data_IF_991478934898
#
_entry.id   IF_991478934898
#
_cell.length_a   1.000
_cell.length_b   1.000
_cell.length_c   1.000
_cell.angle_alpha   90.00
_cell.angle_beta   90.00
_cell.angle_gamma   90.00
#
_symmetry.space_group_name_H-M   'P 1'
#
loop_
_entity.id
_entity.type
_entity.pdbx_description
1 polymer ?
#
# COMPACT_ATOMS: atom_id res chain seq x y z
N UNK A 1 -3.17 -27.09 5.79
CA UNK A 1 -2.73 -26.58 7.33
C UNK A 1 -1.67 -24.96 6.57
N UNK A 2 -2.28 -24.38 6.78
CA UNK A 2 -1.93 -22.84 6.10
C UNK A 2 -1.17 -22.24 7.43
N UNK A 3 0.40 -22.47 7.62
CA UNK A 3 1.22 -21.81 8.42
C UNK A 3 1.01 -20.19 8.04
N UNK A 4 0.28 -19.42 9.62
CA UNK A 4 -0.10 -18.34 9.85
C UNK A 4 1.85 -17.84 9.83
N UNK A 5 2.11 -17.52 8.91
CA UNK A 5 3.33 -16.60 8.92
C UNK A 5 3.36 -15.41 9.21
N UNK A 6 3.71 -15.27 10.32
CA UNK A 6 3.32 -13.86 10.87
C UNK A 6 4.23 -13.07 10.96
N UNK A 7 4.48 -11.58 9.39
CA UNK A 7 5.09 -10.93 9.45
C UNK A 7 5.71 -9.96 9.87
N UNK A 8 7.00 -10.46 10.87
CA UNK A 8 7.71 -10.17 11.65
C UNK A 8 8.66 -8.60 11.48
N UNK A 9 8.94 -7.77 11.89
CA UNK A 9 9.94 -6.59 11.43
C UNK A 9 10.77 -6.37 12.65
N UNK A 10 11.86 -6.66 12.60
CA UNK A 10 13.14 -6.45 13.74
C UNK A 10 13.37 -4.84 13.54
N UNK A 11 13.40 -4.60 15.35
CA UNK A 11 14.03 -3.45 15.01
C UNK A 11 15.67 -3.48 15.19
N UNK A 12 16.42 -2.25 14.67
CA UNK A 12 17.53 -2.23 14.89
C UNK A 12 18.06 -2.11 16.29
N UNK A 13 18.74 -3.19 16.90
CA UNK A 13 18.87 -3.22 17.99
C UNK A 13 20.30 -3.92 17.94
N UNK A 14 21.86 -3.51 18.42
CA UNK A 14 23.19 -4.15 18.28
C UNK A 14 23.65 -4.55 20.22
N UNK A 15 23.33 -5.41 20.28
CA UNK A 15 24.03 -5.75 22.03
C UNK A 15 25.53 -6.69 21.95
N UNK A 16 25.99 -5.70 22.25
CA UNK A 16 27.47 -5.96 22.60
C UNK A 16 27.75 -6.99 24.04
N UNK A 17 28.39 -8.33 24.21
CA UNK A 17 28.61 -8.67 25.04
C UNK A 17 29.70 -8.63 25.43
N UNK A 18 30.09 -9.11 26.73
CA UNK A 18 31.52 -8.85 27.69
C UNK A 18 32.84 -9.39 26.55
N UNK A 19 32.83 -9.89 25.37
CA UNK A 19 33.74 -10.36 24.51
C UNK A 19 33.73 -9.35 23.00
N UNK A 20 32.66 -9.27 22.43
CA UNK A 20 32.61 -8.22 22.09
C UNK A 20 32.96 -6.83 21.91
N UNK A 21 32.53 -6.56 23.38
CA UNK A 21 33.17 -5.13 24.16
C UNK A 21 34.49 -5.05 24.26
N UNK A 22 35.49 -6.31 24.61
CA UNK A 22 36.84 -6.64 25.22
C UNK A 22 37.14 -6.40 23.39
N UNK A 23 37.04 -7.11 22.07
CA UNK A 23 37.69 -7.26 20.71
C UNK A 23 37.46 -5.80 20.05
N UNK A 24 36.53 -5.37 20.19
CA UNK A 24 35.80 -3.82 19.99
C UNK A 24 37.11 -2.72 20.55
N UNK A 25 37.16 -2.91 21.75
CA UNK A 25 37.81 -1.87 22.83
C UNK A 25 39.79 -1.88 21.91
N UNK A 26 39.63 -3.36 21.74
CA UNK A 26 41.04 -3.94 21.10
C UNK A 26 41.18 -3.63 20.08
N UNK A 27 40.18 -3.14 19.12
CA UNK A 27 40.91 -2.69 17.83
C UNK A 27 40.11 -1.51 17.64
N UNK A 28 39.60 -1.05 18.36
CA UNK A 28 40.20 0.32 19.03
C UNK A 28 40.92 1.14 19.22
N UNK A 29 41.71 0.77 20.28
CA UNK A 29 42.70 0.76 20.37
C UNK A 29 44.40 0.68 19.32
N UNK A 30 44.24 -0.65 18.72
CA UNK A 30 44.99 -1.03 17.49
C UNK A 30 44.95 0.03 16.42
N UNK A 31 43.77 -0.02 16.36
CA UNK A 31 43.35 1.16 14.82
C UNK A 31 43.89 2.24 15.24
N UNK A 32 43.60 2.66 16.21
CA UNK A 32 44.23 4.52 15.64
C UNK A 32 46.05 4.39 15.83
N UNK A 33 46.55 3.29 16.30
CA UNK A 33 48.00 2.96 16.60
C UNK A 33 49.03 2.77 15.35
N UNK A 34 48.26 2.03 14.49
CA UNK A 34 48.51 1.04 13.36
C UNK A 34 47.77 1.24 11.83
N UNK A 35 46.53 1.88 12.02
CA UNK A 35 45.85 2.63 10.54
C UNK A 35 45.88 3.68 10.43
N UNK A 36 46.06 4.38 9.15
CA UNK A 36 45.92 5.87 8.95
C UNK A 36 44.27 6.19 8.84
N UNK A 37 44.32 7.03 9.72
CA UNK A 37 43.52 7.60 10.59
C UNK A 37 41.83 7.93 9.47
N UNK A 38 42.06 8.07 8.46
CA UNK A 38 40.71 7.98 7.52
C UNK A 38 40.68 6.42 7.07
N UNK A 39 41.15 5.77 7.29
CA UNK A 39 40.76 4.17 6.73
C UNK A 39 40.40 3.69 8.09
N UNK A 40 40.88 4.41 9.38
CA UNK A 40 39.80 3.94 10.75
C UNK A 40 38.98 4.63 10.65
N UNK A 41 38.48 5.75 10.79
CA UNK A 41 37.04 6.65 10.82
C UNK A 41 36.29 5.78 9.93
N UNK A 42 36.66 5.66 8.43
CA UNK A 42 35.82 5.18 7.26
C UNK A 42 35.22 3.59 8.10
N UNK A 43 35.99 3.05 8.62
CA UNK A 43 35.71 1.80 9.21
C UNK A 43 34.96 1.85 10.12
N UNK A 44 35.20 2.61 11.25
CA UNK A 44 34.14 2.83 12.64
C UNK A 44 32.77 3.42 11.75
N UNK A 45 32.67 4.15 11.14
CA UNK A 45 31.36 4.29 10.38
C UNK A 45 30.51 3.08 9.53
N UNK A 46 31.22 2.23 8.59
CA UNK A 46 31.20 1.13 8.05
C UNK A 46 30.34 0.30 8.25
N UNK A 47 31.08 -0.34 9.58
CA UNK A 47 30.39 -1.35 10.37
C UNK A 47 28.84 -0.91 10.88
N UNK A 48 28.55 -0.30 11.70
CA UNK A 48 27.26 -0.35 11.82
C UNK A 48 26.26 0.58 10.92
N UNK A 49 26.39 1.15 9.59
CA UNK A 49 26.41 1.41 8.23
C UNK A 49 25.49 -0.23 7.90
N UNK A 50 26.71 -0.90 7.40
CA UNK A 50 26.37 -2.09 7.20
C UNK A 50 25.63 -3.24 7.66
N UNK A 51 25.66 -3.22 8.99
CA UNK A 51 24.99 -3.80 9.85
C UNK A 51 23.30 -3.30 9.90
N UNK A 52 23.03 -1.70 9.53
CA UNK A 52 21.52 -1.69 9.50
C UNK A 52 21.11 -1.67 8.61
N UNK A 53 21.68 -1.76 7.08
CA UNK A 53 21.63 -1.80 5.89
C UNK A 53 21.19 -3.94 5.93
N UNK A 54 21.82 -4.71 6.22
CA UNK A 54 21.30 -5.99 6.30
C UNK A 54 20.47 -6.08 7.21
N UNK A 55 20.04 -5.28 8.23
CA UNK A 55 18.97 -5.52 8.98
C UNK A 55 17.64 -5.08 8.51
N UNK A 56 17.72 -3.80 7.47
CA UNK A 56 16.50 -3.07 6.54
C UNK A 56 16.40 -4.48 5.54
N UNK A 57 17.32 -4.77 5.23
CA UNK A 57 17.99 -5.98 3.73
C UNK A 57 16.45 -7.04 4.30
N UNK A 58 17.12 -7.46 5.21
CA UNK A 58 16.52 -9.29 6.05
C UNK A 58 14.80 -8.41 6.34
N UNK A 59 14.39 -7.06 6.79
CA UNK A 59 13.19 -7.17 7.03
C UNK A 59 12.52 -6.74 5.46
N UNK A 60 13.13 -6.25 4.33
CA UNK A 60 12.35 -6.57 2.96
C UNK A 60 12.22 -7.68 2.71
N UNK A 61 13.38 -9.05 2.66
CA UNK A 61 13.32 -10.20 3.02
C UNK A 61 11.76 -10.61 3.58
N UNK A 62 11.53 -9.98 4.82
CA UNK A 62 10.40 -11.39 5.43
C UNK A 62 9.28 -10.59 5.16
N UNK A 63 9.04 -9.76 4.38
CA UNK A 63 7.86 -9.01 3.78
C UNK A 63 7.43 -10.03 3.06
N UNK A 64 7.99 -11.16 2.23
CA UNK A 64 7.63 -12.04 1.47
C UNK A 64 7.96 -11.16 -0.13
N UNK A 65 7.21 -12.29 -0.73
CA UNK A 65 7.20 -11.57 -2.20
C UNK A 65 6.23 -10.75 -2.60
N UNK A 66 6.55 -10.13 -3.39
CA UNK A 66 5.46 -8.70 -4.12
C UNK A 66 5.84 -8.35 -5.09
N UNK A 67 5.22 -6.89 -5.72
CA UNK A 67 5.76 -6.56 -7.09
C UNK A 67 6.98 -6.09 -7.07
N UNK A 68 7.50 -5.52 -5.78
CA UNK A 68 9.21 -5.44 -6.29
C UNK A 68 9.90 -6.64 -6.22
N UNK A 69 10.93 -7.21 -7.26
CA UNK A 69 11.67 -8.65 -6.44
C UNK A 69 12.35 -8.40 -5.40
N UNK A 70 12.41 -9.40 -4.92
CA UNK A 70 13.17 -9.66 -3.52
C UNK A 70 14.80 -9.92 -3.69
N UNK A 71 15.32 -9.35 -4.22
CA UNK A 71 16.60 -9.52 -4.81
C UNK A 71 17.56 -7.92 -4.00
N UNK A 72 18.63 -8.17 -4.06
CA UNK A 72 19.54 -6.86 -3.60
C UNK A 72 19.63 -5.26 -4.64
N UNK A 73 18.93 -5.79 -6.47
CA UNK A 73 18.82 -4.79 -7.17
C UNK A 73 17.29 -4.08 -6.44
N UNK A 74 15.95 -4.66 -6.68
CA UNK A 74 15.29 -4.45 -5.78
C UNK A 74 14.45 -3.84 -4.92
N UNK A 75 15.60 -4.26 -3.53
CA UNK A 75 16.11 -3.28 -2.44
C UNK A 75 16.37 -2.29 -2.75
N UNK A 76 17.66 -1.93 -3.46
CA UNK A 76 18.37 -0.90 -3.65
C UNK A 76 17.26 0.17 -4.70
N UNK A 77 16.51 -0.12 -5.27
CA UNK A 77 15.32 0.72 -6.18
C UNK A 77 14.55 1.31 -5.06
N UNK A 78 14.03 0.42 -3.76
CA UNK A 78 13.31 0.84 -2.82
C UNK A 78 14.52 1.59 -1.93
N UNK A 79 15.26 1.48 -1.53
CA UNK A 79 15.91 2.61 -0.92
C UNK A 79 16.18 4.02 -1.21
N UNK A 80 16.70 3.81 -3.02
CA UNK A 80 16.51 4.97 -3.69
C UNK A 80 14.33 5.85 -3.30
N UNK A 81 13.65 4.90 -4.09
CA UNK A 81 12.41 5.93 -3.38
C UNK A 81 11.86 6.29 -2.43
N UNK A 82 12.57 5.61 -1.39
CA UNK A 82 12.48 5.94 0.21
C UNK A 82 12.79 7.41 0.61
N UNK A 83 13.67 8.04 -0.36
CA UNK A 83 13.88 9.79 -0.40
C UNK A 83 12.40 10.41 -0.54
N UNK A 84 11.72 9.49 -1.68
CA UNK A 84 10.87 10.40 -1.85
C UNK A 84 9.12 9.84 -1.04
N UNK A 85 8.92 9.11 -0.41
CA UNK A 85 7.78 8.62 -0.28
C UNK A 85 6.70 9.46 0.64
N UNK A 86 5.95 9.51 0.58
CA UNK A 86 4.71 9.96 1.39
C UNK A 86 5.72 9.67 2.86
N UNK A 87 5.43 10.98 3.70
CA UNK A 87 5.68 10.70 4.94
C UNK A 87 4.91 10.75 6.31
N UNK A 88 3.05 11.20 5.66
CA UNK A 88 2.42 11.15 6.40
C UNK A 88 1.49 10.46 5.68
N UNK A 89 1.27 8.75 5.69
CA UNK A 89 0.15 7.97 5.17
C UNK A 89 -1.39 8.26 5.27
N UNK A 90 -1.92 9.77 6.16
CA UNK A 90 -2.99 9.57 6.62
C UNK A 90 -3.63 10.93 6.42
N UNK A 91 -2.76 11.53 5.35
CA UNK A 91 -3.17 12.81 4.79
C UNK A 91 -3.70 12.77 3.72
N UNK A 92 -5.05 13.38 3.18
CA UNK A 92 -5.61 12.57 1.54
C UNK A 92 -4.91 13.31 0.82
N UNK A 93 -5.31 12.95 -0.57
CA UNK A 93 -4.67 13.86 -1.31
C UNK A 93 -5.55 15.22 -1.57
N UNK A 94 -4.54 16.22 -2.02
CA UNK A 94 -4.80 17.86 -2.21
C UNK A 94 -5.74 17.55 -3.59
N UNK A 95 -6.92 17.80 -3.58
CA UNK A 95 -7.81 18.10 -4.52
C UNK A 95 -7.39 18.85 -5.39
N UNK A 96 -6.69 19.02 -6.65
CA UNK A 96 -6.21 20.02 -7.66
C UNK A 96 -7.37 20.48 -8.42
N UNK A 97 -8.53 20.87 -7.23
CA UNK A 97 -9.67 21.82 -8.24
C UNK A 97 -9.79 23.01 -6.82
N UNK A 98 -8.52 23.54 -6.59
CA UNK A 98 -8.39 24.83 -5.88
C UNK A 98 -7.88 26.03 -6.77
N UNK A 99 -8.13 25.53 -8.08
CA UNK A 99 -7.22 26.53 -9.14
C UNK A 99 -8.40 26.91 -10.28
N UNK A 100 -9.46 27.03 -9.70
CA UNK A 100 -10.64 27.59 -10.33
C UNK A 100 -10.92 28.94 -9.05
N UNK A 101 -10.08 29.59 -8.27
CA UNK A 101 -10.20 30.73 -8.34
C UNK A 101 -10.61 31.94 -9.80
N UNK A 102 -11.94 31.59 -10.51
CA UNK A 102 -11.99 33.10 -11.68
C UNK A 102 -10.77 33.54 -12.85
N UNK A 103 -10.89 32.99 -13.33
CA UNK A 103 -10.90 33.64 -14.73
C UNK A 103 -11.41 32.40 -16.04
N UNK A 104 -12.59 33.12 -16.55
CA UNK A 104 -12.70 32.19 -17.84
C UNK A 104 -11.81 32.54 -18.94
N UNK A 105 -11.21 31.68 -19.42
CA UNK A 105 -10.59 31.68 -20.63
C UNK A 105 -11.33 30.43 -22.02
N UNK A 106 -11.24 30.79 -22.78
CA UNK A 106 -12.04 29.78 -24.19
C UNK A 106 -11.19 28.57 -24.35
N UNK A 107 -12.11 27.56 -24.48
CA UNK A 107 -11.86 26.02 -24.46
C UNK A 107 -10.81 25.90 -25.54
N UNK A 108 -9.79 24.79 -25.16
CA UNK A 108 -9.17 24.04 -26.32
C UNK A 108 -9.27 22.64 -26.04
N UNK A 109 -9.28 21.87 -27.01
CA UNK A 109 -10.04 20.32 -26.59
C UNK A 109 -8.74 19.57 -26.49
N UNK A 110 -8.59 19.27 -25.35
CA UNK A 110 -7.33 18.36 -24.58
C UNK A 110 -7.99 16.88 -24.11
N UNK A 111 -8.60 16.19 -24.79
CA UNK A 111 -9.40 14.92 -23.78
C UNK A 111 -9.30 15.52 -21.77
N UNK A 112 -10.49 15.48 -21.84
CA UNK A 112 -10.56 15.68 -20.48
C UNK A 112 -11.07 14.50 -19.93
N UNK A 113 -9.70 13.80 -19.09
CA UNK A 113 -9.67 12.59 -18.17
C UNK A 113 -10.91 12.63 -17.45
N UNK A 114 -11.90 11.75 -17.63
CA UNK A 114 -13.31 12.09 -16.46
C UNK A 114 -12.58 11.61 -15.46
N UNK A 115 -12.93 12.59 -14.12
CA UNK A 115 -12.63 11.38 -12.80
C UNK A 115 -13.94 11.53 -12.53
N UNK A 116 -14.81 10.65 -11.87
CA UNK A 116 -15.86 10.91 -11.14
C UNK A 116 -15.92 11.79 -10.65
N UNK A 117 -17.00 12.96 -10.28
CA UNK A 117 -17.16 14.24 -9.89
C UNK A 117 -16.68 14.57 -8.30
N UNK A 118 -17.51 13.35 -7.80
CA UNK A 118 -17.43 13.04 -6.36
C UNK A 118 -17.20 11.33 -6.19
N UNK A 119 -16.40 11.21 -4.35
CA UNK A 119 -16.88 9.75 -4.14
C UNK A 119 -18.21 10.05 -3.44
N UNK A 120 -18.40 8.36 -3.66
CA UNK A 120 -19.80 8.17 -2.52
C UNK A 120 -19.39 7.88 -1.18
N UNK A 121 -18.51 7.18 -0.92
CA UNK A 121 -18.53 6.90 0.84
C UNK A 121 -19.05 8.12 1.87
N UNK A 122 -18.93 9.66 1.40
CA UNK A 122 -19.30 10.43 2.66
C UNK A 122 -20.52 10.31 2.70
N UNK A 123 -21.25 10.33 1.52
CA UNK A 123 -22.91 9.61 2.00
C UNK A 123 -23.40 8.41 2.37
N UNK A 124 -22.26 7.82 2.36
CA UNK A 124 -23.12 6.15 2.77
C UNK A 124 -22.88 5.95 4.31
N UNK A 125 -22.62 7.08 5.47
CA UNK A 125 -22.28 6.86 6.73
C UNK A 125 -21.72 5.99 7.57
N UNK A 126 -20.29 6.03 6.82
CA UNK A 126 -19.48 4.98 6.98
C UNK A 126 -18.70 5.13 8.50
N UNK A 127 -19.30 3.97 9.23
CA UNK A 127 -18.77 3.76 10.67
C UNK A 127 -17.18 3.86 10.93
N UNK A 128 -16.95 4.63 12.65
CA UNK A 128 -15.49 4.10 12.34
C UNK A 128 -14.94 3.07 12.94
N UNK A 129 -13.65 2.80 12.30
CA UNK A 129 -12.90 1.19 12.74
C UNK A 129 -12.75 0.99 14.38
N UNK A 130 -13.28 0.57 14.86
CA UNK A 130 -13.55 0.00 16.30
C UNK A 130 -11.28 0.01 16.39
N UNK A 131 -11.00 0.33 17.56
CA UNK A 131 -9.37 0.31 18.25
C UNK A 131 -9.10 1.25 17.45
N UNK A 132 -6.97 1.40 17.53
CA UNK A 132 -6.15 1.60 16.76
C UNK A 132 -6.23 0.83 15.66
N UNK A 133 -5.22 1.94 14.50
CA UNK A 133 -4.77 1.77 13.77
C UNK A 133 -3.66 0.34 13.54
N UNK A 134 -4.11 -0.90 12.73
CA UNK A 134 -2.69 -1.64 12.33
C UNK A 134 -1.89 -0.86 11.71
N UNK A 135 -0.62 -1.92 12.64
CA UNK A 135 0.84 -1.38 12.03
C UNK A 135 1.26 -1.75 10.50
N UNK A 136 1.56 -1.34 9.60
CA UNK A 136 2.05 -1.33 8.44
C UNK A 136 3.47 -1.30 8.01
N UNK A 137 4.01 -1.84 7.77
CA UNK A 137 5.32 -2.02 6.69
C UNK A 137 6.08 -2.20 6.04
N UNK A 138 6.77 -1.43 5.16
CA UNK A 138 7.58 -2.33 3.85
C UNK A 138 6.68 -0.74 2.59
N UNK A 139 7.34 -0.88 1.68
CA UNK A 139 6.87 0.34 0.47
C UNK A 139 6.09 -0.37 -0.50
N UNK A 140 6.78 -1.87 -1.29
CA UNK A 140 6.28 -2.71 -1.56
C UNK A 140 7.57 -3.41 -1.92
N UNK A 141 7.26 -4.99 -1.36
CA UNK A 141 5.82 -5.43 -0.82
C UNK A 141 5.30 -4.02 0.61
N UNK A 142 4.34 -4.08 0.54
CA UNK A 142 3.52 -2.99 1.56
C UNK A 142 2.71 -4.18 2.48
N UNK A 143 2.97 -4.33 3.57
CA UNK A 143 1.96 -5.70 4.99
C UNK A 143 1.68 -4.71 6.03
N UNK A 144 0.70 -5.46 6.59
CA UNK A 144 -0.19 -5.71 7.53
C UNK A 144 0.55 -5.92 8.61
N UNK A 145 0.74 -5.84 10.01
CA UNK A 145 1.86 -6.50 10.48
C UNK A 145 1.03 -7.32 11.70
N UNK A 146 -0.24 -6.66 11.99
CA UNK A 146 -0.85 -7.32 12.93
C UNK A 146 -2.67 -6.85 12.95
N UNK A 147 -3.80 -7.42 13.42
CA UNK A 147 -4.94 -7.30 13.05
C UNK A 147 -5.40 -8.13 11.86
N UNK A 148 -4.70 -8.89 11.69
CA UNK A 148 -5.02 -9.64 10.46
C UNK A 148 -6.76 -10.16 10.65
N UNK A 149 -7.57 -10.34 9.35
CA UNK A 149 -8.52 -10.97 9.22
C UNK A 149 -8.74 -12.03 9.38
N UNK A 150 -9.77 -12.69 9.62
CA UNK A 150 -10.82 -13.85 9.90
C UNK A 150 -10.53 -14.24 8.77
N UNK A 151 -10.22 -15.77 8.58
CA UNK A 151 -10.29 -16.99 7.18
C UNK A 151 -11.12 -16.79 6.91
N UNK A 152 -12.49 -16.94 7.54
CA UNK A 152 -14.04 -16.37 7.40
C UNK A 152 -14.04 -15.26 5.90
N UNK A 153 -14.00 -14.36 7.04
CA UNK A 153 -13.75 -12.88 6.09
C UNK A 153 -13.01 -13.13 4.98
N UNK A 154 -12.03 -13.26 4.82
CA UNK A 154 -11.20 -13.91 3.68
C UNK A 154 -11.46 -14.70 2.21
N UNK A 155 -12.16 -15.53 2.99
CA UNK A 155 -12.80 -16.46 1.74
C UNK A 155 -14.18 -15.78 1.40
N UNK A 156 -15.07 -15.48 2.22
CA UNK A 156 -16.36 -14.59 2.11
C UNK A 156 -15.73 -13.42 0.83
N UNK A 157 -15.06 -12.62 1.35
CA UNK A 157 -14.97 -11.89 0.23
C UNK A 157 -14.57 -12.02 -1.13
N UNK A 158 -13.54 -12.87 -1.37
CA UNK A 158 -12.65 -13.95 -2.50
C UNK A 158 -14.55 -14.19 -3.19
N UNK A 159 -14.87 -14.92 -2.34
CA UNK A 159 -16.36 -15.31 -3.16
C UNK A 159 -17.21 -14.51 -3.82
N UNK A 160 -17.67 -13.76 -3.17
CA UNK A 160 -18.05 -12.32 -2.95
C UNK A 160 -17.60 -11.69 -4.59
N UNK A 161 -16.57 -11.27 -4.44
CA UNK A 161 -16.20 -10.61 -5.78
C UNK A 161 -16.04 -11.52 -6.81
N UNK A 162 -15.25 -13.03 -6.81
CA UNK A 162 -15.94 -14.23 -8.00
C UNK A 162 -17.35 -14.20 -8.64
N UNK A 163 -18.06 -14.11 -7.39
CA UNK A 163 -19.75 -13.92 -7.99
C UNK A 163 -20.14 -12.40 -8.63
N UNK A 164 -19.71 -11.88 -8.18
CA UNK A 164 -19.92 -9.95 -8.66
C UNK A 164 -19.48 -10.75 -10.10
N UNK A 165 -17.81 -11.28 -10.39
CA UNK A 165 -16.98 -11.27 -11.73
C UNK A 165 -18.07 -12.44 -12.52
N UNK A 166 -18.90 -13.51 -11.88
CA UNK A 166 -19.33 -13.88 -12.69
C UNK A 166 -20.89 -13.76 -13.36
N UNK A 167 -21.80 -13.47 -12.24
CA UNK A 167 -22.73 -12.64 -12.49
C UNK A 167 -22.82 -10.98 -13.54
N UNK A 168 -21.14 -10.83 -13.74
CA UNK A 168 -21.43 -9.61 -14.53
C UNK A 168 -20.13 -9.56 -15.52
N UNK A 169 -20.02 -10.70 -16.31
CA UNK A 169 -18.91 -11.05 -16.96
C UNK A 169 -18.32 -10.25 -18.41
N UNK A 170 -19.01 -9.59 -19.01
CA UNK A 170 -18.78 -8.26 -19.48
C UNK A 170 -18.37 -7.32 -18.85
N UNK A 171 -18.07 -6.88 -17.54
CA UNK A 171 -17.74 -5.98 -16.87
C UNK A 171 -16.82 -6.14 -16.24
N UNK A 172 -16.95 -7.41 -15.58
CA UNK A 172 -15.64 -7.92 -14.42
C UNK A 172 -15.62 -8.99 -14.74
N UNK A 173 -13.98 -9.25 -14.29
CA UNK A 173 -13.30 -10.34 -14.36
C UNK A 173 -12.37 -10.34 -13.12
N UNK A 174 -11.93 -11.85 -12.87
CA UNK A 174 -10.58 -11.59 -12.16
C UNK A 174 -9.38 -12.44 -12.26
N UNK A 175 -8.41 -12.19 -11.81
CA UNK A 175 -7.02 -12.40 -12.21
C UNK A 175 -6.19 -12.43 -10.92
N UNK A 176 -4.69 -12.39 -11.56
CA UNK A 176 -3.51 -12.73 -10.93
C UNK A 176 -3.44 -10.81 -10.85
N UNK A 177 -3.46 -10.04 -9.36
CA UNK A 177 -2.88 -8.84 -9.57
C UNK A 177 -1.42 -8.25 -10.20
N UNK A 178 -1.68 -7.26 -11.00
CA UNK A 178 -0.77 -6.84 -12.38
C UNK A 178 0.36 -6.10 -11.05
N UNK A 179 0.17 -5.69 -10.27
CA UNK A 179 1.02 -4.67 -9.08
C UNK A 179 1.67 -5.50 -8.33
N UNK A 180 0.98 -6.57 -7.83
CA UNK A 180 1.79 -7.87 -6.85
C UNK A 180 2.08 -8.72 -7.17
N UNK A 181 1.90 -9.28 -8.45
CA UNK A 181 2.16 -10.06 -9.51
C UNK A 181 2.19 -11.70 -8.77
N UNK A 182 1.11 -11.36 -7.66
CA UNK A 182 0.66 -12.56 -6.61
C UNK A 182 -0.74 -12.03 -6.04
N UNK A 183 -1.45 -13.17 -5.53
CA UNK A 183 -2.92 -12.25 -4.98
C UNK A 183 -4.21 -13.16 -6.28
N UNK A 184 -5.35 -12.45 -5.35
CA UNK A 184 -6.52 -12.14 -6.14
C UNK A 184 -6.83 -11.13 -6.47
N UNK A 185 -7.44 -10.74 -7.28
CA UNK A 185 -7.72 -9.24 -8.14
C UNK A 185 -8.74 -9.51 -8.65
N UNK A 186 -9.77 -7.77 -8.49
CA UNK A 186 -10.95 -8.01 -9.19
C UNK A 186 -10.49 -7.05 -10.53
N UNK A 187 -10.88 -7.01 -11.76
CA UNK A 187 -10.65 -6.29 -12.98
C UNK A 187 -11.90 -5.66 -13.54
N UNK A 188 -11.77 -4.30 -13.72
CA UNK A 188 -12.91 -3.54 -14.65
C UNK A 188 -12.07 -3.98 -16.28
N UNK A 189 -12.90 -4.46 -16.95
CA UNK A 189 -12.66 -4.75 -18.32
C UNK A 189 -12.87 -3.52 -19.00
N UNK A 190 -13.19 -2.71 -18.75
CA UNK A 190 -14.21 -1.08 -19.37
C UNK A 190 -13.27 -0.35 -18.72
N UNK A 191 -12.15 0.11 -17.94
CA UNK A 191 -12.11 1.08 -17.09
C UNK A 191 -12.32 2.64 -17.70
N UNK A 192 -12.85 3.57 -17.18
CA UNK A 192 -13.19 5.06 -17.50
C UNK A 192 -12.03 6.06 -17.11
N UNK A 193 -11.51 5.47 -16.18
CA UNK A 193 -10.75 6.36 -15.61
C UNK A 193 -8.91 5.73 -16.11
N UNK A 194 -8.54 6.82 -16.83
CA UNK A 194 -6.73 6.08 -17.07
C UNK A 194 -5.89 6.27 -16.07
N UNK A 195 -6.20 6.71 -14.41
CA UNK A 195 -5.47 6.52 -13.72
C UNK A 195 -5.85 5.66 -12.54
N UNK A 196 -6.48 4.49 -12.97
CA UNK A 196 -6.53 3.15 -12.24
C UNK A 196 -5.72 2.15 -13.06
N UNK A 197 -4.58 1.85 -11.72
CA UNK A 197 -3.13 1.07 -12.16
C UNK A 197 -3.52 -0.30 -12.45
N UNK A 198 -2.58 -0.73 -13.15
CA UNK A 198 -3.10 -2.00 -13.12
C UNK A 198 -3.68 -2.92 -14.47
N UNK A 199 -3.93 -1.68 -15.41
CA UNK A 199 -4.91 -1.86 -16.75
C UNK A 199 -6.05 -2.23 -15.85
N UNK A 200 -7.19 -1.64 -15.24
CA UNK A 200 -8.55 -1.72 -14.60
C UNK A 200 -8.54 -2.43 -13.55
N UNK A 201 -7.18 -3.08 -12.50
CA UNK A 201 -7.20 -3.48 -11.63
C UNK A 201 -8.10 -2.55 -10.22
N UNK A 202 -9.19 -2.86 -9.92
CA UNK A 202 -9.94 -2.05 -9.13
C UNK A 202 -9.39 -2.32 -7.77
N UNK A 203 -9.45 -3.88 -7.40
CA UNK A 203 -8.96 -4.01 -6.10
C UNK A 203 -7.75 -5.26 -5.86
N UNK A 204 -6.78 -5.61 -5.46
CA UNK A 204 -6.09 -6.82 -5.18
C UNK A 204 -6.12 -7.43 -3.44
N UNK A 205 -6.29 -8.28 -3.39
CA UNK A 205 -5.92 -8.98 -2.04
C UNK A 205 -4.54 -9.85 -1.94
N UNK A 206 -3.93 -9.63 -0.54
CA UNK A 206 -2.60 -10.01 -0.23
C UNK A 206 -2.77 -10.94 0.27
N UNK A 207 -2.80 -12.80 -0.35
CA UNK A 207 -2.68 -14.03 0.55
C UNK A 207 -1.82 -14.13 2.10
N UNK A 208 -0.86 -12.54 2.26
CA UNK A 208 -0.37 -12.77 3.67
C UNK A 208 -0.96 -12.54 4.55
N UNK A 209 -1.65 -11.00 4.65
CA UNK A 209 -2.17 -10.17 5.64
C UNK A 209 -3.50 -10.43 5.49
N UNK A 210 -4.00 -10.49 4.15
CA UNK A 210 -5.57 -10.24 3.43
C UNK A 210 -6.01 -8.95 3.89
N UNK A 211 -4.94 -7.95 3.81
CA UNK A 211 -5.24 -6.41 3.44
C UNK A 211 -5.31 -5.69 1.33
N UNK A 212 -5.95 -4.97 1.81
CA UNK A 212 -5.87 -4.68 -0.07
C UNK A 212 -5.11 -3.62 -0.29
N UNK A 213 -4.90 -3.38 -1.74
CA UNK A 213 -4.90 -2.30 -2.49
C UNK A 213 -5.84 -1.98 -3.51
N UNK A 214 -6.42 -1.07 -3.56
CA UNK A 214 -7.19 -0.34 -4.74
C UNK A 214 -6.83 1.40 -4.63
N UNK A 215 -7.45 1.97 -5.85
CA UNK A 215 -7.76 3.12 -6.05
C UNK A 215 -9.26 4.05 -5.77
N UNK A 216 -9.47 4.83 -5.00
CA UNK A 216 -10.48 5.55 -4.81
C UNK A 216 -10.75 6.88 -4.90
N UNK A 217 -11.09 7.68 -4.98
CA UNK A 217 -11.60 8.76 -5.10
C UNK A 217 -11.26 9.83 -3.82
N UNK A 218 -10.44 10.81 -4.21
CA UNK A 218 -9.88 11.92 -3.05
C UNK A 218 -10.92 12.06 -1.69
N UNK A 219 -12.43 12.06 -2.16
CA UNK A 219 -13.49 12.11 -0.90
C UNK A 219 -13.64 10.88 -0.38
N UNK A 220 -13.32 9.68 -0.72
CA UNK A 220 -13.56 8.14 -0.48
C UNK A 220 -12.34 7.94 0.72
N UNK A 221 -10.92 8.31 -0.35
CA UNK A 221 -10.19 8.57 0.53
C UNK A 221 -10.04 9.68 2.01
N UNK A 222 -10.33 10.77 1.89
CA UNK A 222 -10.60 11.66 2.85
C UNK A 222 -11.29 10.44 4.22
N UNK A 223 -12.75 10.40 3.35
CA UNK A 223 -13.24 9.20 4.32
C UNK A 223 -12.65 8.21 4.76
N UNK A 224 -12.37 7.43 3.92
CA UNK A 224 -11.51 6.29 4.99
C UNK A 224 -10.50 6.88 5.70
N UNK A 225 -9.76 7.21 5.52
CA UNK A 225 -8.61 7.67 6.21
C UNK A 225 -9.07 7.95 7.86
N UNK A 226 -10.33 9.08 7.70
CA UNK A 226 -10.78 9.52 8.96
C UNK A 226 -11.41 8.77 9.22
N UNK A 227 -12.22 7.91 9.17
CA UNK A 227 -12.92 6.40 9.67
C UNK A 227 -11.87 5.20 10.07
N UNK A 228 -10.56 5.65 9.76
CA UNK A 228 -9.69 4.42 10.43
C UNK A 228 -9.25 3.18 9.82
N UNK A 229 -10.49 3.26 8.19
CA UNK A 229 -9.83 2.29 7.40
C UNK A 229 -8.75 1.87 6.63
N UNK A 230 -8.22 2.71 6.30
CA UNK A 230 -7.12 2.62 5.41
C UNK A 230 -5.93 3.32 5.72
N UNK A 231 -4.62 3.09 4.89
CA UNK A 231 -3.50 4.22 4.80
C UNK A 231 -3.30 4.37 3.56
N UNK A 232 -2.76 5.75 2.80
CA UNK A 232 -2.24 5.66 1.55
C UNK A 232 -0.77 5.00 1.40
N UNK A 233 -0.74 4.41 0.28
CA UNK A 233 0.51 3.62 -0.13
C UNK A 233 1.78 4.97 -0.04
N UNK A 234 3.24 3.95 0.57
CA UNK A 234 3.79 5.31 0.56
C UNK A 234 4.70 5.74 -0.94
N UNK A 235 4.50 4.99 -1.68
CA UNK A 235 4.47 5.48 -2.86
C UNK A 235 3.66 6.20 -3.77
N UNK A 236 2.46 6.50 -3.20
CA UNK A 236 1.21 7.18 -3.54
C UNK A 236 1.56 9.13 -3.26
N UNK A 237 3.18 9.16 -3.70
CA UNK A 237 2.86 11.01 -3.30
C UNK A 237 3.22 11.45 -4.52
N UNK A 238 2.89 12.96 -4.31
CA UNK A 238 2.74 13.47 -5.73
C UNK A 238 3.67 13.80 -6.38
N UNK A 239 3.41 13.92 -7.67
CA UNK A 239 4.83 14.22 -8.45
C UNK A 239 4.57 15.12 -8.85
N UNK A 240 5.79 16.14 -7.93
CA UNK A 240 5.98 17.39 -8.17
C UNK A 240 5.92 17.70 -9.28
N UNK A 241 5.56 18.91 -9.48
CA UNK A 241 6.41 19.66 -11.42
C UNK A 241 7.78 20.22 -11.49
N UNK A 242 8.36 19.23 -10.38
CA UNK A 242 9.63 19.64 -10.78
C UNK A 242 10.55 18.21 -11.70
N UNK A 243 10.47 18.81 -12.39
CA UNK A 243 11.47 17.63 -13.64
C UNK A 243 12.33 16.88 -13.04
N UNK A 244 13.11 17.54 -11.78
CA UNK A 244 14.58 16.94 -11.59
C UNK A 244 13.72 15.60 -10.32
N UNK A 245 12.66 15.73 -9.81
CA UNK A 245 12.14 14.67 -9.15
C UNK A 245 12.14 13.35 -9.54
N UNK A 246 11.72 12.10 -9.37
CA UNK A 246 11.42 11.05 -9.84
C UNK A 246 9.87 11.24 -9.42
N UNK A 247 9.35 10.33 -11.21
CA UNK A 247 7.20 10.53 -11.04
C UNK A 247 7.46 9.35 -9.92
N UNK A 248 6.35 9.47 -9.29
CA UNK A 248 5.56 8.17 -8.26
C UNK A 248 5.35 7.40 -9.48
N UNK A 249 5.50 5.90 -9.12
CA UNK A 249 5.23 4.95 -9.79
C UNK A 249 3.71 4.60 -9.67
N UNK A 250 3.26 5.24 -8.74
CA UNK A 250 1.77 5.04 -8.37
C UNK A 250 0.95 6.00 -8.35
N UNK A 251 -0.25 5.78 -8.85
CA UNK A 251 -1.45 7.35 -8.52
C UNK A 251 -1.42 7.71 -7.18
N UNK A 252 -1.88 8.72 -7.19
CA UNK A 252 -2.20 9.66 -5.38
C UNK A 252 -3.33 8.99 -5.06
N UNK A 253 -4.00 8.35 -5.55
CA UNK A 253 -5.18 7.64 -5.22
C UNK A 253 -5.03 6.36 -5.10
N UNK A 254 -3.77 5.61 -4.23
CA UNK A 254 -3.61 4.16 -4.46
C UNK A 254 -3.26 3.77 -2.68
N UNK A 255 -4.34 3.26 -2.18
CA UNK A 255 -4.35 3.14 -1.00
C UNK A 255 -3.93 1.78 -0.38
N UNK A 256 -4.00 1.29 0.89
CA UNK A 256 -3.69 0.12 1.25
C UNK A 256 -5.22 0.11 2.23
N UNK A 257 -6.09 -0.83 2.34
CA UNK A 257 -7.32 -0.74 2.99
C UNK A 257 -7.02 -2.09 3.72
N UNK A 258 -6.95 -1.75 4.93
CA UNK A 258 -6.93 -3.02 6.15
C UNK A 258 -7.92 -4.21 6.00
N UNK A 259 -7.50 -5.18 6.72
CA UNK A 259 -7.62 -6.59 6.67
C UNK A 259 -9.22 -6.50 7.52
N UNK A 260 -10.36 -7.31 6.73
CA UNK A 260 -11.70 -7.30 7.57
C UNK A 260 -10.99 -8.44 8.51
N UNK A 261 -11.74 -7.75 10.09
CA UNK A 261 -11.43 -9.09 11.24
C UNK A 261 -12.41 -9.83 11.44
N UNK A 262 -13.93 -9.68 11.08
CA UNK A 262 -14.86 -10.35 11.38
C UNK A 262 -15.82 -9.57 10.29
N UNK A 263 -17.23 -9.91 10.32
CA UNK A 263 -18.25 -9.74 9.26
C UNK A 263 -18.34 -8.48 9.52
N UNK A 264 -18.34 -7.88 10.51
CA UNK A 264 -18.82 -6.31 10.40
C UNK A 264 -17.66 -5.41 9.61
N UNK A 265 -16.82 -5.67 10.12
CA UNK A 265 -15.30 -4.78 9.20
C UNK A 265 -15.93 -5.27 7.61
N UNK A 266 -16.15 -6.42 7.17
CA UNK A 266 -16.07 -7.19 5.93
C UNK A 266 -17.37 -6.12 5.46
N UNK A 267 -18.55 -6.13 5.45
CA UNK A 267 -19.42 -5.08 5.56
C UNK A 267 -18.80 -3.89 4.94
N UNK A 268 -18.26 -3.30 5.21
CA UNK A 268 -17.65 -2.30 5.29
C UNK A 268 -16.71 -2.08 4.06
N UNK A 269 -15.65 -2.91 4.12
CA UNK A 269 -14.87 -3.49 3.47
C UNK A 269 -15.38 -3.75 2.07
N UNK A 270 -16.48 -3.95 1.99
CA UNK A 270 -17.11 -4.34 0.82
C UNK A 270 -17.83 -2.69 0.04
N UNK A 271 -18.32 -1.94 0.89
CA UNK A 271 -18.58 -0.63 0.58
C UNK A 271 -17.30 0.30 -0.19
N UNK A 272 -16.63 0.03 0.46
CA UNK A 272 -14.92 0.63 -0.02
C UNK A 272 -15.18 -0.18 -1.20
N UNK A 273 -14.96 -1.31 -1.64
CA UNK A 273 -15.00 -1.85 -2.53
C UNK A 273 -15.82 -1.71 -3.78
N UNK A 274 -17.14 -1.12 -3.64
CA UNK A 274 -18.17 -0.25 -4.71
C UNK A 274 -17.46 1.21 -4.75
N UNK A 275 -16.75 1.56 -4.20
CA UNK A 275 -16.26 3.19 -3.98
C UNK A 275 -15.19 2.43 -5.29
N UNK A 276 -14.30 2.20 -4.82
CA UNK A 276 -13.20 1.58 -5.94
C UNK A 276 -13.61 1.36 -6.78
N UNK A 277 -15.03 0.66 -7.24
CA UNK A 277 -15.55 0.59 -8.47
C UNK A 277 -16.01 1.44 -9.37
N UNK A 278 -16.96 2.16 -8.66
CA UNK A 278 -17.31 3.62 -9.03
C UNK A 278 -16.23 4.58 -9.46
N UNK A 279 -15.16 4.36 -8.87
CA UNK A 279 -14.02 5.83 -8.92
C UNK A 279 -13.04 5.05 -10.41
N UNK A 280 -13.56 3.71 -11.04
CA UNK A 280 -12.86 3.27 -11.98
C UNK A 280 -13.80 3.16 -13.22
N UNK A 281 -15.10 2.93 -12.69
CA UNK A 281 -16.00 2.60 -14.10
C UNK A 281 -17.43 3.48 -14.00
N UNK A 282 -17.42 4.39 -12.96
CA UNK A 282 -18.53 5.31 -12.96
C UNK A 282 -20.14 4.37 -12.31
N UNK A 283 -19.83 3.34 -12.07
CA UNK A 283 -20.84 2.33 -12.29
C UNK A 283 -21.11 2.05 -10.30
N UNK A 284 -22.40 2.17 -9.89
CA UNK A 284 -22.58 1.94 -8.77
C UNK A 284 -23.40 0.10 -8.39
N UNK A 285 -22.79 -0.13 -7.56
CA UNK A 285 -23.05 -1.60 -7.26
C UNK A 285 -23.41 -1.76 -6.17
N UNK A 286 -24.23 -2.96 -5.54
CA UNK A 286 -24.22 -3.45 -4.47
C UNK A 286 -23.70 -4.61 -4.06
N UNK A 287 -22.20 -4.61 -3.32
CA UNK A 287 -22.13 -6.13 -3.55
C UNK A 287 -22.14 -6.37 -1.76
N UNK A 288 -22.71 -5.74 -0.50
CA UNK A 288 -23.35 -5.97 0.33
C UNK A 288 -24.67 -7.02 0.29
N UNK A 289 -25.66 -7.32 -0.77
CA UNK A 289 -26.78 -7.86 -1.73
C UNK A 289 -25.81 -9.11 -1.66
N UNK A 290 -25.02 -9.28 -2.74
CA UNK A 290 -24.39 -10.39 -3.05
C UNK A 290 -23.72 -11.21 -1.81
N UNK A 291 -22.84 -10.89 -0.58
CA UNK A 291 -22.35 -11.63 0.40
C UNK A 291 -23.70 -12.55 0.81
N UNK A 292 -24.49 -11.66 0.92
CA UNK A 292 -26.07 -12.42 1.80
C UNK A 292 -26.59 -13.55 0.83
N UNK A 293 -26.33 -13.61 -0.21
CA UNK A 293 -26.99 -14.36 -1.36
C UNK A 293 -25.92 -15.70 -1.51
N UNK A 294 -24.93 -15.25 -0.99
CA UNK A 294 -23.70 -16.63 -1.28
C UNK A 294 -23.37 -17.59 0.40
N UNK A 295 -24.12 -16.70 1.17
CA UNK A 295 -24.31 -17.54 2.85
C UNK A 295 -25.75 -18.44 2.45
N UNK A 296 -26.68 -18.30 1.75
CA UNK A 296 -28.06 -19.14 1.88
C UNK A 296 -27.39 -20.12 0.57
#
# INVERSE_FOLDING_TARGET
MALNMLIRQDPFSMTLDANALLAGSLFLIMGMHFVPRFLFESSILAVPLFLLIRNDYQNFLRLGPGGTPATLAGYARLAWFRLFVLRDPFSPPVHSSSSSSSSCSPASPSTTISRPASGILPCQNLPYRPGPRPTVAGIAPQRQLNQHGSAAAFTALRATLSHLATTQPHKFGTATSCLEKHGFALFARHPVSEHVCGNGEVCHIHNSDRSMHMNLHPDDIAEVLLKGWAERHPLAFATAHKWWLPRSPLPETFVLVYSPRDESDLRVVCKIVEAAIWYTMEERVDIESLMFQSQS
#
